data_IF_442426513065
#
_entry.id   IF_442426513065
#
_cell.length_a   1.000
_cell.length_b   1.000
_cell.length_c   1.000
_cell.angle_alpha   90.00
_cell.angle_beta   90.00
_cell.angle_gamma   90.00
#
_symmetry.space_group_name_H-M   'P 1'
#
loop_
_entity.id
_entity.type
_entity.pdbx_description
1 polymer ?
#
# COMPACT_ATOMS: atom_id res chain seq x y z
N UNK A 1 25.92 -59.58 6.97
CA UNK A 1 26.51 -61.05 6.95
C UNK A 1 25.00 -61.50 6.42
N UNK A 2 24.65 -62.48 4.97
CA UNK A 2 23.95 -63.09 4.64
C UNK A 2 24.26 -64.70 5.71
N UNK A 3 23.15 -65.11 6.11
CA UNK A 3 22.48 -66.67 6.09
C UNK A 3 21.10 -66.91 5.91
N UNK A 4 20.27 -67.46 4.99
CA UNK A 4 19.21 -68.23 4.48
C UNK A 4 18.98 -68.85 4.94
N UNK A 5 17.59 -69.45 5.33
CA UNK A 5 17.39 -70.90 5.50
C UNK A 5 15.80 -70.62 4.73
N UNK A 6 15.60 -71.99 4.00
CA UNK A 6 14.24 -72.03 3.33
C UNK A 6 12.54 -72.41 3.76
N UNK A 7 11.94 -72.94 2.89
CA UNK A 7 11.48 -73.75 3.02
C UNK A 7 9.50 -73.11 3.18
N UNK A 8 8.51 -73.21 2.87
CA UNK A 8 7.96 -73.61 1.24
C UNK A 8 6.67 -74.22 1.40
N UNK A 9 6.00 -73.49 0.45
CA UNK A 9 4.54 -74.68 0.19
C UNK A 9 3.29 -74.62 0.65
N UNK A 10 2.12 -73.91 -0.44
CA UNK A 10 1.18 -74.11 -0.67
C UNK A 10 0.52 -73.58 -1.55
N UNK A 11 -0.35 -73.96 -2.75
CA UNK A 11 -1.83 -73.86 -3.03
C UNK A 11 -2.29 -72.47 -4.41
N UNK A 12 -2.00 -72.19 -5.42
CA UNK A 12 -3.00 -72.83 -6.35
C UNK A 12 -4.42 -72.25 -6.09
N UNK A 13 -5.13 -71.74 -7.09
CA UNK A 13 -5.06 -72.07 -8.51
C UNK A 13 -5.63 -70.59 -9.27
N UNK A 14 -4.94 -70.02 -10.28
CA UNK A 14 -5.74 -70.26 -11.87
C UNK A 14 -7.35 -69.42 -11.62
N UNK A 15 -8.08 -68.57 -12.42
CA UNK A 15 -7.79 -68.12 -14.16
C UNK A 15 -8.02 -66.64 -14.50
N UNK A 16 -7.49 -65.86 -15.54
CA UNK A 16 -7.75 -65.80 -16.80
C UNK A 16 -8.66 -64.03 -16.68
N UNK A 17 -8.23 -63.48 -17.67
CA UNK A 17 -7.85 -63.32 -18.93
C UNK A 17 -8.00 -61.55 -19.34
N UNK A 18 -7.37 -61.52 -20.32
CA UNK A 18 -7.60 -59.58 -21.21
C UNK A 18 -6.69 -58.94 -21.08
N UNK A 19 -5.62 -58.77 -21.61
CA UNK A 19 -4.87 -58.11 -22.75
C UNK A 19 -5.39 -56.64 -23.02
N UNK A 20 -4.22 -55.71 -22.91
CA UNK A 20 -3.96 -54.95 -23.90
C UNK A 20 -5.11 -54.06 -24.89
N UNK A 21 -4.78 -52.91 -23.96
CA UNK A 21 -4.08 -52.23 -25.51
C UNK A 21 -3.41 -50.29 -24.80
N UNK A 22 -2.22 -50.03 -24.85
CA UNK A 22 -1.67 -48.39 -25.33
C UNK A 22 -2.43 -48.11 -25.87
N UNK A 23 -2.66 -46.53 -25.27
CA UNK A 23 -3.66 -45.47 -26.40
C UNK A 23 -2.81 -44.70 -25.90
N UNK A 24 -1.84 -43.69 -26.36
CA UNK A 24 -1.42 -42.44 -26.44
C UNK A 24 -2.34 -41.29 -27.15
N UNK A 25 -2.90 -39.98 -26.53
CA UNK A 25 -2.62 -38.64 -27.15
C UNK A 25 -3.52 -38.18 -26.23
N UNK A 26 -2.90 -36.73 -26.12
CA UNK A 26 -1.67 -36.00 -26.17
C UNK A 26 -1.63 -34.79 -25.34
N UNK A 27 0.03 -34.01 -25.51
CA UNK A 27 0.13 -32.99 -24.76
C UNK A 27 -0.35 -31.66 -25.99
N UNK A 28 -1.25 -31.22 -25.63
CA UNK A 28 -1.75 -30.32 -26.44
C UNK A 28 -1.08 -28.85 -25.39
N UNK A 29 0.41 -28.47 -26.34
CA UNK A 29 0.77 -26.85 -26.01
C UNK A 29 -0.34 -25.84 -26.32
N UNK A 30 -0.98 -25.65 -25.19
CA UNK A 30 -1.28 -24.34 -25.54
C UNK A 30 -0.48 -23.08 -24.85
N UNK A 31 0.09 -22.82 -25.47
CA UNK A 31 0.59 -21.07 -25.32
C UNK A 31 0.00 -20.08 -24.37
N UNK A 32 -0.40 -19.86 -22.88
CA UNK A 32 -0.76 -18.67 -22.34
C UNK A 32 0.02 -18.25 -21.42
N UNK A 33 0.82 -17.81 -21.86
CA UNK A 33 1.93 -16.18 -20.72
C UNK A 33 1.75 -16.30 -19.62
N UNK A 34 2.54 -17.34 -18.70
CA UNK A 34 2.33 -17.07 -17.34
C UNK A 34 3.38 -15.70 -17.02
N UNK A 35 2.69 -14.75 -16.77
CA UNK A 35 3.33 -13.53 -16.44
C UNK A 35 3.75 -13.50 -15.25
N UNK A 36 5.30 -13.95 -14.89
CA UNK A 36 5.91 -13.82 -13.94
C UNK A 36 5.53 -12.07 -13.63
N UNK A 37 5.46 -11.94 -12.27
CA UNK A 37 5.69 -10.14 -11.77
C UNK A 37 7.24 -10.23 -10.78
N UNK A 38 7.73 -10.10 -11.30
CA UNK A 38 9.32 -9.97 -10.94
C UNK A 38 8.97 -8.25 -9.90
N UNK A 39 8.67 -8.12 -9.18
CA UNK A 39 9.72 -7.01 -8.25
C UNK A 39 10.70 -7.13 -8.41
N UNK A 40 11.60 -6.94 -9.51
CA UNK A 40 12.95 -6.44 -9.59
C UNK A 40 12.93 -4.88 -9.32
N UNK A 41 13.56 -4.33 -7.79
CA UNK A 41 14.54 -3.77 -7.64
C UNK A 41 15.77 -3.05 -9.14
N UNK A 42 15.28 -2.44 -9.43
CA UNK A 42 16.08 -2.05 -10.84
C UNK A 42 17.67 -1.36 -9.91
N UNK A 43 18.76 -2.42 -10.03
CA UNK A 43 20.26 -1.27 -10.05
C UNK A 43 20.63 -0.57 -11.25
N UNK A 44 20.56 0.99 -10.69
CA UNK A 44 20.88 1.42 -11.95
C UNK A 44 22.10 1.40 -12.14
N UNK A 45 22.27 0.73 -13.85
CA UNK A 45 23.85 1.36 -14.54
C UNK A 45 23.44 2.50 -15.61
N UNK A 46 24.94 2.93 -15.37
CA UNK A 46 24.86 4.48 -15.89
C UNK A 46 25.03 4.19 -17.36
N UNK A 47 24.75 5.19 -18.30
CA UNK A 47 24.40 5.81 -19.25
C UNK A 47 23.88 6.98 -19.59
N UNK A 48 25.17 7.57 -20.14
CA UNK A 48 25.43 9.30 -21.18
C UNK A 48 24.13 9.62 -21.84
N UNK A 49 23.89 11.04 -21.23
CA UNK A 49 23.04 11.73 -22.26
C UNK A 49 23.42 12.82 -22.74
N UNK A 50 23.28 12.84 -24.02
CA UNK A 50 23.51 14.08 -25.01
C UNK A 50 22.72 14.62 -25.07
N UNK A 51 22.97 16.02 -25.06
CA UNK A 51 22.27 17.28 -24.38
C UNK A 51 21.16 17.64 -26.23
N UNK A 52 20.51 17.84 -26.00
CA UNK A 52 19.53 18.68 -26.91
C UNK A 52 18.97 19.83 -26.58
N UNK A 53 18.99 21.41 -27.14
CA UNK A 53 18.57 22.38 -26.25
C UNK A 53 17.35 22.79 -27.30
N UNK A 54 16.17 23.02 -26.72
CA UNK A 54 14.58 23.70 -27.33
C UNK A 54 14.65 25.32 -27.01
N UNK A 55 14.48 26.45 -27.51
CA UNK A 55 14.25 27.56 -27.29
C UNK A 55 13.05 27.82 -26.82
N UNK A 56 12.75 28.85 -25.94
CA UNK A 56 11.54 29.15 -25.78
C UNK A 56 10.92 30.49 -26.10
N UNK A 57 10.24 31.08 -27.03
CA UNK A 57 9.46 32.15 -27.30
C UNK A 57 8.75 32.69 -26.68
N UNK A 58 8.56 33.64 -26.67
CA UNK A 58 7.57 34.78 -25.83
C UNK A 58 6.93 34.93 -26.47
N UNK A 59 5.07 35.10 -25.79
CA UNK A 59 4.67 36.39 -26.49
C UNK A 59 3.60 37.19 -25.43
N UNK A 60 4.14 38.40 -24.92
CA UNK A 60 3.05 39.12 -24.29
C UNK A 60 1.78 39.37 -25.14
N UNK A 61 0.73 39.54 -24.15
CA UNK A 61 -0.06 40.78 -24.50
C UNK A 61 -0.84 41.63 -23.56
N UNK A 62 -0.82 42.73 -23.69
CA UNK A 62 -1.28 43.83 -22.61
C UNK A 62 -2.59 44.17 -21.90
N UNK A 63 -2.92 43.92 -21.19
CA UNK A 63 -3.83 44.68 -20.06
C UNK A 63 -4.46 46.00 -20.82
N UNK A 64 -6.09 46.22 -20.69
CA UNK A 64 -6.23 47.34 -20.55
C UNK A 64 -7.75 47.87 -19.68
N UNK A 65 -7.37 48.41 -19.53
CA UNK A 65 -8.93 49.96 -18.70
C UNK A 65 -9.44 49.55 -16.95
N UNK A 66 -9.34 50.70 -16.81
CA UNK A 66 -10.31 51.51 -15.44
C UNK A 66 -9.99 52.20 -14.54
N UNK A 67 -9.90 53.66 -14.78
CA UNK A 67 -10.27 54.31 -13.95
C UNK A 67 -11.02 54.44 -13.67
N UNK A 68 -11.21 54.93 -11.75
CA UNK A 68 -12.45 55.36 -10.81
C UNK A 68 -11.64 55.58 -9.15
N UNK A 69 -11.56 56.81 -9.32
CA UNK A 69 -11.66 58.33 -8.45
C UNK A 69 -11.68 57.73 -7.02
N UNK A 70 -10.88 58.54 -6.34
CA UNK A 70 -10.41 59.11 -4.95
C UNK A 70 -11.42 59.49 -3.88
N UNK A 71 -11.83 59.21 -3.04
CA UNK A 71 -13.06 60.28 -2.09
C UNK A 71 -11.80 59.97 -0.48
N UNK A 72 -11.60 60.97 -0.29
CA UNK A 72 -10.91 61.32 0.84
C UNK A 72 -12.00 61.44 2.11
N UNK A 73 -12.13 60.73 3.47
CA UNK A 73 -12.66 61.05 4.47
C UNK A 73 -12.00 60.71 5.76
N UNK A 74 -11.40 61.67 6.99
CA UNK A 74 -11.23 62.19 8.32
C UNK A 74 -11.03 61.43 9.00
N UNK A 75 -10.19 61.50 9.52
CA UNK A 75 -9.58 61.16 10.89
C UNK A 75 -10.43 61.21 11.94
N UNK A 76 -10.98 60.22 12.71
CA UNK A 76 -11.25 60.62 14.29
C UNK A 76 -10.58 60.13 15.28
N UNK A 77 -9.71 60.42 16.04
CA UNK A 77 -9.07 59.99 17.16
C UNK A 77 -9.83 59.60 18.04
N UNK A 78 -9.81 58.62 18.46
CA UNK A 78 -10.18 58.07 20.46
C UNK A 78 -9.36 57.34 20.75
N UNK A 79 -8.71 57.99 21.87
CA UNK A 79 -7.74 56.91 23.06
C UNK A 79 -8.91 56.80 23.86
N UNK A 80 -8.41 55.57 24.65
CA UNK A 80 -9.00 54.83 26.03
C UNK A 80 -9.65 53.70 25.29
N UNK A 81 -9.11 52.47 26.27
CA UNK A 81 -8.73 52.14 27.52
C UNK A 81 -7.95 50.95 26.91
N UNK A 82 -7.16 50.69 27.95
CA UNK A 82 -5.80 49.63 28.48
C UNK A 82 -6.91 48.58 29.39
N UNK A 83 -7.46 47.59 28.73
CA UNK A 83 -7.67 46.43 29.35
C UNK A 83 -6.69 45.04 28.79
N UNK A 84 -5.81 44.95 30.20
CA UNK A 84 -4.76 43.73 30.52
C UNK A 84 -5.44 42.24 30.33
N UNK A 85 -5.40 41.28 29.38
CA UNK A 85 -6.08 40.07 28.52
C UNK A 85 -4.79 39.40 28.58
N UNK A 86 -4.93 38.12 29.60
CA UNK A 86 -3.68 37.29 29.65
C UNK A 86 -3.47 36.33 28.49
N UNK A 87 -2.52 36.16 28.00
CA UNK A 87 -1.66 35.08 26.84
C UNK A 87 -2.72 35.23 26.11
N UNK A 88 -2.45 35.72 25.07
CA UNK A 88 -2.30 35.90 23.53
C UNK A 88 -0.41 34.54 22.93
N UNK A 89 -1.36 33.86 23.07
CA UNK A 89 -0.45 32.64 22.61
C UNK A 89 0.29 33.34 21.35
N UNK A 90 2.01 34.00 21.16
CA UNK A 90 2.43 34.15 19.74
C UNK A 90 1.79 33.69 18.82
N UNK A 91 1.67 34.11 17.22
CA UNK A 91 1.22 33.30 16.06
C UNK A 91 2.38 32.16 15.58
N UNK A 92 1.84 31.35 15.87
CA UNK A 92 3.13 29.74 15.78
C UNK A 92 3.60 30.36 14.25
N UNK A 93 4.79 30.62 13.65
CA UNK A 93 4.70 30.59 12.70
C UNK A 93 4.66 29.49 11.61
N UNK A 94 3.46 29.62 10.88
CA UNK A 94 3.48 28.74 9.55
C UNK A 94 3.98 27.72 8.83
N UNK A 95 5.22 27.42 9.74
CA UNK A 95 5.88 26.71 8.86
C UNK A 95 7.13 26.08 9.46
N UNK A 96 7.39 26.20 10.96
CA UNK A 96 8.46 25.74 11.66
C UNK A 96 8.26 23.94 11.66
N UNK A 97 6.81 23.81 11.04
CA UNK A 97 6.30 22.21 11.81
C UNK A 97 6.96 20.88 10.13
N UNK A 98 7.23 22.40 8.84
CA UNK A 98 8.62 21.60 7.65
C UNK A 98 9.31 22.46 7.40
N UNK A 99 9.69 23.51 7.83
CA UNK A 99 11.14 23.74 7.31
C UNK A 99 12.57 22.95 8.39
N UNK A 100 13.06 22.49 7.26
CA UNK A 100 14.55 21.16 7.58
C UNK A 100 15.05 22.08 9.39
N UNK A 101 15.37 23.50 8.80
CA UNK A 101 16.27 23.71 9.37
C UNK A 101 15.87 23.81 11.17
N UNK A 102 14.22 23.98 11.28
CA UNK A 102 13.49 24.12 12.35
C UNK A 102 12.83 22.64 13.26
N UNK A 103 13.18 22.21 11.69
CA UNK A 103 13.23 19.98 12.14
C UNK A 103 14.89 19.70 13.13
N UNK A 104 15.52 20.06 12.53
CA UNK A 104 17.02 19.65 12.77
C UNK A 104 17.27 20.40 13.96
N UNK A 105 16.69 21.59 14.27
CA UNK A 105 17.01 22.10 15.75
C UNK A 105 16.17 21.29 16.35
N UNK A 106 15.22 21.24 16.57
CA UNK A 106 14.14 19.59 17.22
C UNK A 106 14.72 18.86 17.46
N UNK A 107 15.05 17.88 16.55
CA UNK A 107 16.10 16.61 16.49
C UNK A 107 17.70 16.78 17.01
N UNK A 108 18.16 17.48 17.20
CA UNK A 108 19.32 17.70 18.33
C UNK A 108 19.18 17.82 19.41
N UNK A 109 18.09 18.42 19.97
CA UNK A 109 17.28 18.72 21.06
C UNK A 109 17.04 17.20 21.55
N UNK A 110 15.40 16.78 21.01
CA UNK A 110 14.68 15.50 21.50
C UNK A 110 15.19 14.09 21.07
N UNK A 111 15.85 13.87 19.56
CA UNK A 111 16.42 12.89 19.51
C UNK A 111 17.91 12.75 18.41
N UNK A 112 19.21 13.44 19.25
CA UNK A 112 20.52 13.29 19.02
C UNK A 112 20.91 12.26 18.06
N UNK A 113 20.58 10.94 18.45
CA UNK A 113 20.88 9.68 17.98
C UNK A 113 20.30 9.94 16.20
N UNK A 114 19.18 9.69 15.65
CA UNK A 114 18.60 9.58 14.60
C UNK A 114 19.31 11.19 14.11
N UNK A 115 19.40 12.33 14.52
CA UNK A 115 20.08 13.18 13.75
C UNK A 115 21.55 12.99 13.06
N UNK A 116 22.27 12.08 13.97
CA UNK A 116 23.65 11.60 13.69
C UNK A 116 23.53 10.78 12.66
N UNK A 117 22.60 9.67 12.64
CA UNK A 117 22.21 8.81 11.50
C UNK A 117 21.84 9.26 10.53
N UNK A 118 20.75 10.18 10.23
CA UNK A 118 20.67 10.92 9.34
C UNK A 118 21.72 12.12 8.54
N UNK A 119 22.56 12.28 9.15
CA UNK A 119 23.76 12.83 8.53
C UNK A 119 24.72 12.10 8.15
N UNK A 120 25.11 10.50 9.00
CA UNK A 120 25.60 9.49 8.35
C UNK A 120 24.95 9.41 6.83
N UNK A 121 23.46 8.86 6.83
CA UNK A 121 22.70 8.33 5.93
C UNK A 121 23.81 9.28 4.61
N UNK A 122 22.89 10.49 4.49
CA UNK A 122 23.60 11.89 3.49
C UNK A 122 24.87 11.76 3.17
N UNK A 123 25.75 11.51 4.01
CA UNK A 123 26.78 11.94 3.34
C UNK A 123 27.59 10.68 2.56
N UNK A 124 27.18 9.73 2.61
CA UNK A 124 27.41 8.47 2.53
C UNK A 124 26.28 7.93 1.03
N UNK A 125 25.46 8.14 0.99
CA UNK A 125 24.61 8.07 -0.03
C UNK A 125 23.96 8.99 -0.88
N UNK A 126 24.51 9.12 -1.80
CA UNK A 126 24.44 10.18 -3.19
C UNK A 126 22.83 10.65 -3.40
N UNK A 127 22.10 9.06 -3.32
CA UNK A 127 20.73 9.27 -3.71
C UNK A 127 19.53 9.89 -2.78
N UNK A 128 20.19 9.64 -1.54
CA UNK A 128 18.97 9.76 -0.50
C UNK A 128 18.65 11.17 -0.64
N UNK A 129 19.81 12.15 -0.50
CA UNK A 129 20.10 13.22 -1.22
C UNK A 129 19.14 14.16 -2.21
N UNK A 130 18.13 13.23 -3.25
CA UNK A 130 16.99 13.99 -4.24
C UNK A 130 15.78 13.72 -3.32
N UNK A 131 16.30 13.05 -2.32
CA UNK A 131 14.65 12.29 -1.86
C UNK A 131 14.66 13.20 -0.80
N UNK A 132 13.13 13.76 -0.52
CA UNK A 132 12.60 14.48 1.08
C UNK A 132 12.48 13.45 2.36
N UNK A 133 13.56 14.48 3.20
CA UNK A 133 13.48 13.00 4.21
C UNK A 133 12.25 13.80 5.02
N UNK A 134 11.68 12.58 5.62
CA UNK A 134 10.20 12.65 6.58
C UNK A 134 10.82 12.45 8.36
N UNK A 135 10.10 12.43 9.13
CA UNK A 135 10.16 12.57 10.57
C UNK A 135 9.14 12.88 10.98
N UNK A 136 8.90 11.62 12.40
CA UNK A 136 7.69 12.34 12.96
C UNK A 136 7.54 13.89 13.25
N UNK A 137 8.37 14.46 13.70
CA UNK A 137 8.61 15.95 13.92
C UNK A 137 7.78 17.09 12.84
N UNK A 138 7.70 15.59 11.40
CA UNK A 138 6.99 16.72 10.29
C UNK A 138 5.62 17.39 10.59
N UNK A 139 4.93 17.97 9.80
CA UNK A 139 3.99 18.17 9.62
C UNK A 139 3.15 17.33 8.52
N UNK A 140 3.45 16.26 8.72
CA UNK A 140 3.00 15.12 7.40
C UNK A 140 2.15 15.41 6.69
N UNK A 141 0.99 16.10 6.65
CA UNK A 141 -0.17 16.19 5.96
C UNK A 141 0.26 18.06 4.86
N UNK A 142 1.11 18.58 5.87
CA UNK A 142 1.51 19.84 4.74
C UNK A 142 2.70 19.39 3.60
N UNK A 143 3.68 18.29 4.18
CA UNK A 143 4.38 17.93 3.40
C UNK A 143 4.14 17.43 2.01
N UNK A 144 2.89 16.37 2.18
CA UNK A 144 1.93 16.13 1.16
C UNK A 144 1.21 17.56 -0.12
N UNK A 145 1.07 18.39 0.93
CA UNK A 145 0.79 19.69 -0.22
C UNK A 145 2.01 19.73 -0.79
N UNK A 146 3.29 20.21 0.27
CA UNK A 146 4.57 20.71 -0.94
C UNK A 146 4.87 19.58 -1.98
N UNK A 147 4.61 18.49 -1.78
CA UNK A 147 4.82 17.31 -2.88
C UNK A 147 4.07 17.57 -3.93
N UNK A 148 3.23 18.03 -3.91
CA UNK A 148 2.05 18.08 -4.95
C UNK A 148 2.23 19.51 -5.56
N UNK A 149 2.48 20.82 -5.03
CA UNK A 149 2.97 21.72 -5.73
C UNK A 149 3.96 21.75 -6.19
N UNK A 150 4.84 21.23 -6.09
CA UNK A 150 6.07 21.06 -6.78
C UNK A 150 6.41 19.97 -7.85
N UNK A 151 5.15 19.31 -8.00
CA UNK A 151 5.00 18.33 -9.15
C UNK A 151 6.36 16.72 -8.95
N UNK A 152 6.05 16.58 -7.65
CA UNK A 152 6.93 15.57 -7.05
C UNK A 152 6.99 14.21 -7.40
N UNK A 153 8.06 13.87 -8.53
CA UNK A 153 7.59 12.68 -9.81
C UNK A 153 8.70 11.63 -9.26
N UNK A 154 9.45 11.68 -8.20
CA UNK A 154 10.45 10.40 -7.99
C UNK A 154 9.54 9.33 -7.17
N UNK A 155 8.38 9.90 -6.61
CA UNK A 155 7.48 8.39 -5.62
C UNK A 155 7.98 8.25 -4.21
N UNK A 156 9.62 7.81 -4.14
CA UNK A 156 10.16 7.89 -2.73
C UNK A 156 10.56 9.07 -1.86
N UNK A 157 10.31 8.39 -0.71
CA UNK A 157 10.91 9.66 0.30
C UNK A 157 11.42 8.36 1.27
N UNK A 158 12.04 9.38 2.27
CA UNK A 158 13.07 8.08 3.40
C UNK A 158 13.08 9.12 4.66
N UNK A 159 12.81 8.17 5.73
CA UNK A 159 13.28 8.08 7.21
C UNK A 159 14.12 7.26 7.81
N UNK A 160 14.56 7.27 8.54
CA UNK A 160 15.75 6.80 9.78
C UNK A 160 14.43 6.18 10.97
N UNK A 161 13.44 6.89 11.32
CA UNK A 161 12.26 6.64 12.36
C UNK A 161 11.52 5.82 11.68
N UNK A 162 10.79 4.34 12.18
CA UNK A 162 10.02 3.30 11.73
C UNK A 162 9.37 2.65 12.93
N UNK A 163 8.61 3.35 13.80
CA UNK A 163 7.81 3.17 14.64
C UNK A 163 6.37 3.43 14.45
N UNK A 164 5.84 2.20 14.77
CA UNK A 164 4.36 1.95 14.42
C UNK A 164 3.44 3.24 14.71
N UNK A 165 3.81 4.28 15.23
CA UNK A 165 3.18 5.55 15.28
C UNK A 165 3.16 6.40 14.17
N UNK A 166 4.65 6.76 14.25
CA UNK A 166 5.02 6.71 12.33
C UNK A 166 4.28 6.31 11.55
N UNK A 167 4.66 5.48 11.18
CA UNK A 167 4.18 4.46 10.11
C UNK A 167 2.49 4.53 10.30
N UNK A 168 1.46 4.68 11.32
CA UNK A 168 0.21 5.19 11.17
C UNK A 168 0.06 6.72 10.31
N UNK A 169 1.05 7.47 10.85
CA UNK A 169 1.16 8.90 10.38
C UNK A 169 1.36 8.90 8.93
N UNK A 170 2.01 8.12 8.60
CA UNK A 170 2.48 8.17 7.13
C UNK A 170 1.08 7.47 6.39
N UNK A 171 0.28 6.27 6.77
CA UNK A 171 -0.36 5.67 6.19
C UNK A 171 -1.81 6.50 6.32
N UNK A 172 -2.12 7.10 7.40
CA UNK A 172 -3.27 8.24 7.51
C UNK A 172 -3.05 9.35 6.58
N UNK A 173 -1.95 9.69 6.03
CA UNK A 173 -1.73 10.42 5.15
C UNK A 173 -1.36 9.88 3.64
N UNK A 174 -1.93 9.07 3.63
CA UNK A 174 -1.95 7.95 2.17
C UNK A 174 -0.48 7.76 1.97
N UNK A 175 0.62 8.31 2.48
CA UNK A 175 1.97 6.96 2.04
C UNK A 175 1.30 5.69 2.05
N UNK A 176 2.59 4.98 1.65
CA UNK A 176 3.01 3.30 1.47
C UNK A 176 4.04 2.79 2.02
N UNK A 177 4.26 2.91 3.25
CA UNK A 177 5.51 2.35 4.04
C UNK A 177 6.01 0.99 3.45
N UNK A 178 6.95 1.19 2.96
CA UNK A 178 8.26 0.20 2.20
C UNK A 178 9.34 0.44 2.91
N UNK A 179 10.31 -0.79 2.65
CA UNK A 179 11.35 -0.31 2.90
C UNK A 179 12.01 -0.76 1.99
N UNK A 180 13.64 -0.50 2.41
CA UNK A 180 14.74 -0.57 1.31
C UNK A 180 16.50 -0.69 2.25
N UNK A 181 16.75 -1.74 1.66
CA UNK A 181 18.81 -1.46 2.06
C UNK A 181 19.26 -0.60 1.44
N UNK A 182 19.66 0.58 2.56
CA UNK A 182 20.89 1.43 2.31
C UNK A 182 22.33 1.35 2.56
N UNK A 183 23.47 1.70 1.81
CA UNK A 183 24.51 1.58 2.58
C UNK A 183 25.11 2.32 3.74
N UNK A 184 25.32 2.07 4.79
CA UNK A 184 25.92 2.90 5.82
C UNK A 184 26.90 2.77 6.19
N UNK A 185 28.14 4.26 6.22
CA UNK A 185 29.51 3.84 6.58
C UNK A 185 29.25 3.87 7.43
N UNK A 186 29.87 2.72 8.77
CA UNK A 186 29.92 2.58 10.14
C UNK A 186 31.62 2.67 10.38
N UNK A 187 32.19 3.45 11.53
CA UNK A 187 33.36 3.56 11.91
C UNK A 187 33.15 2.23 13.17
N UNK A 188 34.32 1.44 12.95
CA UNK A 188 34.29 0.13 13.39
C UNK A 188 36.03 0.06 14.18
N UNK A 189 36.21 0.11 15.24
CA UNK A 189 38.09 0.19 15.46
C UNK A 189 39.40 1.04 14.39
N UNK A 190 38.32 2.31 14.68
CA UNK A 190 39.26 3.37 13.20
C UNK A 190 39.44 2.75 11.77
N UNK A 191 38.47 1.54 11.30
CA UNK A 191 38.17 1.60 10.08
C UNK A 191 36.98 1.75 9.94
N UNK A 192 36.60 2.41 8.62
CA UNK A 192 35.50 2.22 7.75
C UNK A 192 34.72 1.27 7.44
N UNK A 193 33.72 0.87 7.67
CA UNK A 193 33.37 -0.60 7.17
C UNK A 193 31.65 0.16 6.41
N UNK A 194 31.51 -0.22 5.14
CA UNK A 194 29.92 -0.24 4.82
C UNK A 194 29.41 -1.33 5.02
N UNK A 195 28.10 -1.04 5.90
CA UNK A 195 27.52 -2.11 6.44
C UNK A 195 25.58 -1.67 5.71
N UNK A 196 24.79 -2.67 5.05
CA UNK A 196 24.02 -2.55 4.80
C UNK A 196 22.63 -2.64 6.22
N UNK A 197 22.25 -1.01 5.82
CA UNK A 197 20.80 -0.91 6.71
C UNK A 197 19.77 -0.91 6.47
N UNK A 198 18.43 -1.40 6.98
CA UNK A 198 17.30 -1.09 6.41
C UNK A 198 16.30 -0.24 6.55
N UNK A 199 15.80 0.94 5.97
CA UNK A 199 15.59 1.84 6.08
C UNK A 199 14.33 1.92 5.50
N UNK A 200 12.87 2.77 6.03
CA UNK A 200 11.79 3.08 5.92
C UNK A 200 11.76 3.92 4.42
N UNK A 201 10.80 3.79 3.38
CA UNK A 201 11.60 4.00 2.27
C UNK A 201 9.58 4.70 1.46
N UNK A 202 8.72 5.20 2.63
CA UNK A 202 7.46 5.64 2.55
C UNK A 202 7.28 6.41 1.17
N UNK A 203 6.72 5.52 0.30
CA UNK A 203 6.00 6.00 -1.02
C UNK A 203 4.26 6.66 -1.11
N UNK A 204 4.82 7.79 -2.20
CA UNK A 204 3.57 8.74 -2.47
C UNK A 204 3.09 8.62 -3.52
N UNK A 205 3.95 7.46 -4.70
CA UNK A 205 3.14 7.57 -6.01
C UNK A 205 2.96 8.63 -6.57
N UNK A 206 3.54 9.42 -7.97
CA UNK A 206 2.92 9.75 -9.01
C UNK A 206 2.04 9.72 -9.38
N UNK A 207 1.91 8.39 -9.77
CA UNK A 207 0.70 8.05 -10.12
C UNK A 207 0.33 6.50 -9.55
N UNK A 208 -1.60 6.78 -9.36
CA UNK A 208 -1.63 5.84 -8.28
C UNK A 208 -3.01 4.83 -8.75
N UNK A 209 -2.58 3.56 -8.50
CA UNK A 209 -3.50 2.33 -9.15
C UNK A 209 -4.65 2.79 -8.37
N UNK A 210 -6.05 3.50 -8.75
CA UNK A 210 -6.92 2.71 -7.57
C UNK A 210 -8.40 2.47 -8.55
N UNK A 211 -9.59 2.35 -7.69
CA UNK A 211 -11.06 2.31 -8.28
C UNK A 211 -11.81 1.78 -7.01
N UNK A 212 -13.40 2.39 -7.55
CA UNK A 212 -14.45 2.32 -6.73
C UNK A 212 -14.46 0.97 -6.74
N UNK A 213 -14.83 -0.13 -5.30
CA UNK A 213 -14.76 -1.43 -5.50
C UNK A 213 -15.73 -1.96 -6.10
N UNK A 214 -17.34 -0.79 -6.67
CA UNK A 214 -18.05 -1.88 -7.32
C UNK A 214 -17.72 -1.76 -9.11
N UNK A 215 -16.54 -1.31 -9.19
CA UNK A 215 -15.83 -1.05 -10.67
C UNK A 215 -15.07 -2.03 -11.32
N UNK A 216 -14.88 -3.24 -9.87
CA UNK A 216 -14.23 -4.85 -10.64
C UNK A 216 -14.75 -5.15 -11.51
N UNK A 217 -14.06 -5.54 -12.69
CA UNK A 217 -14.28 -6.52 -13.46
C UNK A 217 -14.26 -8.00 -12.97
N UNK A 218 -15.16 -8.66 -13.15
CA UNK A 218 -15.19 -9.91 -12.68
C UNK A 218 -15.66 -11.22 -14.14
N UNK A 219 -14.81 -12.02 -14.07
CA UNK A 219 -14.56 -12.61 -15.78
C UNK A 219 -15.64 -13.66 -15.37
N UNK A 220 -16.30 -14.81 -16.52
CA UNK A 220 -16.34 -15.26 -16.20
C UNK A 220 -15.92 -17.12 -15.63
N UNK A 221 -14.80 -16.83 -15.47
CA UNK A 221 -13.59 -17.97 -15.45
C UNK A 221 -13.49 -17.82 -14.02
N UNK A 222 -14.14 -15.93 -13.26
CA UNK A 222 -13.85 -16.34 -11.50
C UNK A 222 -15.02 -16.91 -11.41
N UNK A 223 -15.96 -16.64 -11.78
CA UNK A 223 -17.46 -16.49 -11.47
C UNK A 223 -17.78 -18.52 -11.06
N UNK A 224 -17.13 -19.18 -12.13
CA UNK A 224 -17.22 -20.61 -12.51
C UNK A 224 -15.93 -21.35 -11.28
N UNK A 225 -14.97 -20.11 -10.95
CA UNK A 225 -14.02 -21.17 -10.13
C UNK A 225 -14.23 -20.69 -8.36
N UNK A 226 -14.77 -19.79 -8.15
CA UNK A 226 -14.92 -19.42 -6.93
C UNK A 226 -15.79 -19.83 -5.43
N UNK A 227 -16.60 -21.25 -6.53
CA UNK A 227 -17.61 -21.97 -5.63
C UNK A 227 -16.85 -22.49 -4.01
N UNK A 228 -15.51 -23.35 -4.37
CA UNK A 228 -14.62 -23.60 -3.60
C UNK A 228 -13.69 -23.28 -2.49
N UNK A 229 -14.00 -21.81 -2.85
CA UNK A 229 -13.08 -20.70 -2.12
C UNK A 229 -14.06 -20.04 -0.78
N UNK A 230 -13.17 -19.31 0.35
CA UNK A 230 -14.01 -18.47 0.98
C UNK A 230 -13.19 -17.47 1.96
N UNK A 231 -13.48 -16.51 1.80
CA UNK A 231 -12.42 -14.99 2.77
C UNK A 231 -13.12 -14.92 3.73
N UNK A 232 -11.88 -14.48 4.63
CA UNK A 232 -12.17 -14.39 6.37
C UNK A 232 -11.14 -13.04 6.20
N UNK A 233 -11.02 -12.01 6.90
CA UNK A 233 -10.54 -11.10 7.48
C UNK A 233 -10.15 -11.20 9.05
N UNK A 234 -9.08 -10.57 8.86
CA UNK A 234 -8.06 -10.51 10.61
C UNK A 234 -8.25 -11.85 11.19
N UNK A 235 -8.56 -12.85 10.24
CA UNK A 235 -8.38 -14.71 10.98
C UNK A 235 -6.86 -14.49 11.27
N UNK A 236 -5.99 -14.64 9.89
CA UNK A 236 -4.81 -15.60 10.08
C UNK A 236 -3.62 -14.41 9.88
N UNK A 237 -2.97 -13.51 10.15
CA UNK A 237 -2.73 -12.23 9.65
C UNK A 237 -0.80 -12.69 9.87
N UNK A 238 -0.93 -13.77 10.85
CA UNK A 238 0.67 -14.22 11.21
C UNK A 238 1.10 -15.35 9.64
N UNK A 239 0.03 -15.99 9.06
CA UNK A 239 0.00 -16.85 8.10
C UNK A 239 0.00 -16.03 6.55
N UNK A 240 -0.57 -15.19 6.44
CA UNK A 240 -0.36 -14.16 5.69
C UNK A 240 0.88 -13.49 5.59
N UNK A 241 1.44 -12.82 6.27
CA UNK A 241 3.10 -12.35 6.30
C UNK A 241 3.69 -13.68 6.46
N UNK A 242 3.62 -14.99 6.40
CA UNK A 242 4.22 -16.05 6.11
C UNK A 242 3.92 -16.19 4.63
N UNK A 243 3.23 -16.11 4.37
CA UNK A 243 2.39 -16.42 2.44
C UNK A 243 3.24 -15.35 2.13
N UNK A 244 3.08 -14.23 2.23
CA UNK A 244 4.03 -13.17 1.38
C UNK A 244 5.55 -13.28 1.10
N UNK A 245 5.88 -13.62 2.56
CA UNK A 245 7.67 -14.00 2.46
C UNK A 245 7.81 -14.86 1.93
N UNK A 246 7.40 -15.99 2.26
CA UNK A 246 7.55 -17.46 0.85
C UNK A 246 7.50 -16.98 -0.54
N UNK A 247 6.42 -15.89 -0.70
CA UNK A 247 6.31 -15.81 -2.20
C UNK A 247 7.13 -15.10 -2.89
N UNK A 248 7.61 -13.94 -2.06
CA UNK A 248 8.47 -12.71 -2.84
C UNK A 248 9.54 -12.92 -1.97
N UNK A 249 9.93 -13.31 -0.69
CA UNK A 249 11.09 -13.21 0.43
C UNK A 249 11.16 -11.74 1.09
N UNK A 250 11.37 -11.73 1.36
CA UNK A 250 11.18 -10.06 2.64
C UNK A 250 11.33 -9.46 1.85
N UNK A 251 11.89 -9.32 0.63
CA UNK A 251 11.59 -7.65 -0.56
C UNK A 251 11.64 -6.34 0.23
N UNK A 252 10.70 -5.93 0.39
CA UNK A 252 10.31 -4.75 1.34
C UNK A 252 9.93 -4.48 2.74
N UNK A 253 8.63 -5.80 2.97
CA UNK A 253 8.82 -5.96 4.36
C UNK A 253 8.97 -6.79 5.28
N UNK A 254 11.07 -6.13 5.42
CA UNK A 254 11.54 -6.70 6.48
C UNK A 254 10.99 -7.24 7.96
N UNK A 255 11.75 -7.75 8.25
CA UNK A 255 11.41 -8.21 10.07
C UNK A 255 10.88 -6.78 10.71
N UNK A 256 11.33 -5.64 10.78
CA UNK A 256 10.91 -4.57 11.79
C UNK A 256 9.59 -4.01 11.07
N UNK A 257 9.27 -4.08 9.28
CA UNK A 257 7.98 -3.58 9.12
C UNK A 257 7.12 -4.86 9.36
N UNK A 258 7.43 -6.46 9.75
CA UNK A 258 6.17 -6.66 10.09
C UNK A 258 6.23 -6.58 11.33
N UNK A 259 6.93 -6.11 11.94
CA UNK A 259 6.52 -6.47 13.58
C UNK A 259 6.14 -5.26 13.77
N UNK A 260 6.15 -4.10 13.55
CA UNK A 260 5.35 -2.74 13.53
C UNK A 260 3.93 -3.16 13.08
N UNK A 261 3.77 -3.70 11.47
CA UNK A 261 2.29 -3.90 11.32
C UNK A 261 1.63 -4.41 12.21
N UNK A 262 2.20 -5.89 12.71
CA UNK A 262 1.54 -6.42 13.84
C UNK A 262 1.32 -6.05 14.82
N UNK A 263 1.87 -5.00 15.40
CA UNK A 263 1.55 -3.75 16.54
C UNK A 263 0.47 -2.97 16.21
N UNK A 264 0.43 -2.48 15.04
CA UNK A 264 -0.85 -1.71 14.23
C UNK A 264 -2.18 -2.88 14.47
N UNK A 265 -2.06 -3.93 13.89
CA UNK A 265 -3.00 -5.05 13.58
C UNK A 265 -3.69 -5.52 14.74
N UNK A 266 -2.99 -5.52 15.76
CA UNK A 266 -3.19 -5.72 17.47
C UNK A 266 -3.95 -4.62 18.06
N UNK A 267 -3.56 -3.85 17.56
CA UNK A 267 -4.31 -2.27 18.13
C UNK A 267 -3.13 -2.13 19.25
N UNK A 268 -1.79 -2.41 19.43
CA UNK A 268 -1.19 -2.42 20.29
C UNK A 268 -0.54 -0.84 20.56
N UNK A 269 -0.64 -0.42 18.99
CA UNK A 269 -0.32 1.36 18.51
C UNK A 269 -1.54 1.78 17.67
N UNK A 270 -2.27 2.69 17.90
CA UNK A 270 -3.20 3.17 17.25
C UNK A 270 -2.61 4.91 16.94
N UNK A 271 -3.44 5.30 15.88
CA UNK A 271 -3.83 6.91 15.32
C UNK A 271 -4.47 7.08 14.54
N UNK A 272 -5.37 7.51 15.20
CA UNK A 272 -6.55 8.48 14.23
C UNK A 272 -7.77 6.85 14.24
N UNK A 273 -8.13 7.12 12.64
CA UNK A 273 -8.60 5.53 12.15
C UNK A 273 -7.90 4.97 11.27
N UNK A 274 -6.33 4.95 11.06
CA UNK A 274 -5.89 4.07 10.82
C UNK A 274 -5.81 2.39 11.61
N UNK A 275 -6.11 1.81 10.92
CA UNK A 275 -6.18 -0.08 11.10
C UNK A 275 -5.61 -0.99 9.98
N UNK A 276 -4.43 -2.23 10.29
CA UNK A 276 -3.90 -2.47 9.92
C UNK A 276 -5.17 -4.03 9.54
N UNK A 277 -5.02 -4.90 8.31
CA UNK A 277 -5.85 -6.05 8.21
C UNK A 277 -4.90 -6.73 7.80
N UNK A 278 -5.44 -8.39 7.63
CA UNK A 278 -5.37 -9.18 7.13
C UNK A 278 -6.39 -9.75 6.26
N UNK A 279 -6.61 -10.31 5.07
CA UNK A 279 -7.48 -10.77 4.36
C UNK A 279 -7.39 -12.14 3.33
N UNK A 280 -7.72 -13.03 3.92
CA UNK A 280 -7.39 -14.51 3.54
C UNK A 280 -8.65 -14.96 3.07
N UNK A 281 -8.26 -16.21 1.97
CA UNK A 281 -8.58 -16.81 0.82
C UNK A 281 -8.39 -18.49 1.12
N UNK A 282 -9.23 -19.39 1.29
CA UNK A 282 -9.47 -20.70 1.58
C UNK A 282 -9.85 -21.12 0.67
N UNK A 283 -9.27 -22.64 0.45
CA UNK A 283 -9.94 -23.48 -0.07
C UNK A 283 -9.67 -24.59 0.57
N UNK A 284 -11.13 -25.39 1.31
CA UNK A 284 -11.26 -26.40 2.47
C UNK A 284 -10.32 -25.46 3.13
N UNK A 285 -9.44 -26.33 4.49
CA UNK A 285 -8.95 -25.28 5.16
C UNK A 285 -7.65 -25.12 4.79
N UNK A 286 -7.07 -25.07 3.17
CA UNK A 286 -5.76 -24.72 2.61
C UNK A 286 -5.93 -22.88 2.65
N UNK A 287 -4.91 -22.20 3.17
CA UNK A 287 -4.73 -20.82 2.57
C UNK A 287 -4.20 -20.74 1.44
N UNK A 288 -4.98 -20.86 1.08
CA UNK A 288 -4.94 -20.56 -0.31
C UNK A 288 -4.27 -19.02 -1.64
N UNK A 289 -4.74 -17.93 -0.74
CA UNK A 289 -3.72 -17.00 -1.06
C UNK A 289 -4.32 -15.42 0.36
N UNK A 290 -3.79 -14.90 -0.03
CA UNK A 290 -4.28 -13.63 1.45
C UNK A 290 -3.03 -12.16 0.76
N UNK A 291 -3.96 -11.08 1.70
CA UNK A 291 -3.08 -9.92 1.81
C UNK A 291 -3.08 -9.60 2.98
N UNK A 292 -1.77 -8.20 3.21
CA UNK A 292 -2.25 -7.51 4.00
C UNK A 292 -3.00 -5.90 3.03
N UNK A 293 -3.79 -5.24 4.35
CA UNK A 293 -4.18 -4.13 3.81
C UNK A 293 -4.50 -3.29 5.16
N UNK A 294 -4.64 -1.73 4.85
CA UNK A 294 -4.92 -1.06 5.85
C UNK A 294 -6.23 -0.20 5.43
N UNK A 295 -6.68 0.32 6.44
CA UNK A 295 -7.83 0.65 6.01
C UNK A 295 -7.63 2.79 6.70
N UNK A 296 -8.08 3.24 6.08
CA UNK A 296 -8.23 4.94 6.65
C UNK A 296 -9.60 5.11 6.33
N UNK A 297 -10.26 5.60 6.92
CA UNK A 297 -11.76 5.84 6.60
C UNK A 297 -12.64 4.85 5.75
N UNK A 298 -13.03 5.43 4.77
CA UNK A 298 -13.83 4.51 3.83
C UNK A 298 -12.81 4.26 2.63
N UNK A 299 -11.25 4.25 2.62
CA UNK A 299 -10.47 3.91 2.24
C UNK A 299 -9.76 2.73 2.40
N UNK A 300 -9.32 1.77 1.16
CA UNK A 300 -8.88 0.54 1.60
C UNK A 300 -7.58 0.63 0.86
N UNK A 301 -6.30 0.23 1.40
CA UNK A 301 -5.40 0.24 0.63
C UNK A 301 -4.25 -1.01 0.42
N UNK A 302 -4.41 -1.84 -0.67
CA UNK A 302 -4.44 -3.08 -0.46
C UNK A 302 -2.29 -3.02 -0.58
N UNK A 303 -1.66 -3.60 0.32
CA UNK A 303 -0.48 -3.33 0.49
C UNK A 303 0.43 -4.92 -0.57
N UNK A 304 0.37 -5.52 -0.06
CA UNK A 304 0.90 -6.92 -0.86
C UNK A 304 -0.02 -8.33 -0.36
N UNK A 305 0.10 -8.84 -0.88
CA UNK A 305 -0.17 -10.47 -0.87
C UNK A 305 0.12 -11.29 -1.53
N UNK A 306 -0.09 -12.76 -1.62
CA UNK A 306 0.05 -14.05 -1.96
C UNK A 306 -0.97 -14.78 -2.68
N UNK A 307 -0.37 -15.65 -3.46
CA UNK A 307 -1.18 -16.92 -3.39
C UNK A 307 -0.39 -18.25 -4.04
N UNK A 308 -0.63 -19.59 -3.56
CA UNK A 308 -0.44 -20.44 -3.03
C UNK A 308 -1.09 -21.39 -4.34
N UNK A 309 -2.35 -21.40 -4.77
CA UNK A 309 -3.21 -22.02 -5.55
C UNK A 309 -3.79 -20.94 -7.32
N UNK A 310 -3.82 -21.47 -8.19
CA UNK A 310 -3.91 -21.01 -9.40
C UNK A 310 -5.58 -20.25 -8.80
N UNK A 311 -5.09 -18.80 -9.93
CA UNK A 311 -6.33 -18.54 -9.56
C UNK A 311 -6.98 -18.03 -8.45
N UNK A 312 -6.18 -18.17 -7.33
CA UNK A 312 -7.02 -17.61 -6.36
C UNK A 312 -6.47 -16.40 -5.61
N UNK A 313 -5.49 -15.84 -6.48
CA UNK A 313 -4.98 -13.66 -6.10
C UNK A 313 -6.44 -13.03 -6.68
N UNK A 314 -6.89 -14.14 -8.13
CA UNK A 314 -7.68 -13.21 -8.60
C UNK A 314 -9.19 -13.22 -8.63
N UNK A 315 -9.22 -14.34 -7.49
CA UNK A 315 -10.57 -14.51 -6.88
C UNK A 315 -11.41 -13.99 -5.23
N UNK A 316 -9.89 -13.66 -4.83
CA UNK A 316 -9.59 -12.69 -3.64
C UNK A 316 -9.80 -11.45 -4.20
N UNK A 317 -9.17 -10.75 -5.25
CA UNK A 317 -9.25 -9.47 -5.74
C UNK A 317 -10.95 -9.23 -5.80
N UNK A 318 -11.89 -10.16 -6.50
CA UNK A 318 -12.92 -10.14 -6.91
C UNK A 318 -13.65 -9.97 -5.87
N UNK A 319 -13.64 -10.87 -4.61
CA UNK A 319 -14.18 -11.50 -3.83
C UNK A 319 -14.29 -9.96 -2.68
N UNK A 320 -12.86 -9.50 -2.10
CA UNK A 320 -12.58 -8.18 -1.37
C UNK A 320 -13.16 -7.44 -2.21
N UNK A 321 -12.84 -6.98 -3.12
CA UNK A 321 -14.09 -5.94 -3.93
C UNK A 321 -15.34 -5.58 -3.22
N UNK A 322 -15.99 -7.17 -3.65
CA UNK A 322 -17.74 -6.69 -2.99
C UNK A 322 -18.01 -7.23 -1.89
N UNK A 323 -16.75 -7.04 -0.67
CA UNK A 323 -17.12 -7.07 0.19
C UNK A 323 -16.92 -5.47 0.93
N UNK A 324 -15.62 -5.25 0.09
CA UNK A 324 -15.59 -3.16 0.12
C UNK A 324 -16.35 -2.54 -0.50
N UNK A 325 -17.47 -3.25 -1.57
CA UNK A 325 -18.62 -2.70 -1.64
C UNK A 325 -19.45 -2.34 -0.82
N UNK A 326 -19.81 -3.64 -0.30
CA UNK A 326 -21.05 -3.66 0.71
C UNK A 326 -20.89 -2.89 1.89
N UNK A 327 -19.75 -2.76 2.25
CA UNK A 327 -19.71 -2.07 3.20
C UNK A 327 -19.16 -0.80 3.27
N UNK A 328 -18.85 -0.42 1.91
CA UNK A 328 -19.25 1.17 1.74
C UNK A 328 -18.03 2.14 1.54
N UNK A 329 -17.15 1.28 1.11
CA UNK A 329 -15.76 1.35 1.01
C UNK A 329 -15.60 2.67 -0.17
N UNK A 330 -15.42 3.98 -0.51
CA UNK A 330 -14.90 4.68 -1.74
C UNK A 330 -13.89 4.66 -2.33
N UNK A 331 -13.14 4.20 -1.55
CA UNK A 331 -11.49 4.21 -2.34
C UNK A 331 -11.17 3.11 -2.20
N UNK A 332 -11.13 2.00 -3.18
CA UNK A 332 -10.09 0.96 -3.24
C UNK A 332 -8.39 1.38 -3.70
N UNK A 333 -7.29 1.87 -3.10
CA UNK A 333 -5.94 2.02 -3.20
C UNK A 333 -5.43 0.61 -3.46
N UNK A 334 -4.77 0.44 -4.99
CA UNK A 334 -4.15 -0.83 -5.13
C UNK A 334 -2.46 -0.58 -5.17
N UNK A 335 -2.04 0.87 -4.99
CA UNK A 335 -0.74 1.10 -4.55
C UNK A 335 -0.27 1.55 -6.59
N UNK A 336 0.85 0.89 -6.72
CA UNK A 336 1.63 0.92 -8.42
C UNK A 336 1.12 0.45 -9.19
N UNK A 337 0.50 0.93 -10.28
CA UNK A 337 0.14 0.63 -11.65
C UNK A 337 0.95 -1.07 -12.04
N UNK A 338 0.27 -1.42 -12.31
CA UNK A 338 0.58 -2.99 -12.61
C UNK A 338 -0.25 -3.24 -14.32
N UNK A 339 0.10 -3.90 -14.73
CA UNK A 339 -0.25 -4.22 -16.02
C UNK A 339 -1.93 -5.13 -15.76
N UNK A 340 -2.01 -5.89 -14.65
CA UNK A 340 -3.06 -6.66 -14.60
C UNK A 340 -4.26 -6.47 -13.42
N UNK A 341 -4.05 -5.11 -13.04
CA UNK A 341 -4.81 -4.16 -12.39
C UNK A 341 -5.88 -3.30 -12.80
N UNK A 342 -5.55 -2.78 -14.69
CA UNK A 342 -6.05 -2.73 -15.59
C UNK A 342 -7.43 -3.53 -15.97
N UNK A 343 -6.93 -4.56 -15.90
CA UNK A 343 -7.45 -5.46 -16.38
C UNK A 343 -8.67 -5.90 -15.47
N UNK A 344 -8.59 -5.73 -14.44
CA UNK A 344 -9.57 -5.72 -13.37
C UNK A 344 -10.58 -4.50 -13.37
N UNK A 345 -10.40 -3.31 -13.59
CA UNK A 345 -10.83 -2.39 -13.79
C UNK A 345 -10.41 -0.91 -12.95
N UNK A 346 -9.12 -1.22 -12.48
CA UNK A 346 -8.24 0.09 -11.94
C UNK A 346 -7.84 0.66 -12.65
N UNK A 347 -8.41 2.54 -12.64
CA UNK A 347 -7.91 3.33 -13.14
C UNK A 347 -6.26 3.76 -12.54
N UNK A 348 -5.66 4.96 -13.69
CA UNK A 348 -4.22 5.20 -13.42
C UNK A 348 -5.30 6.79 -12.78
N UNK A 349 -4.67 7.43 -11.54
CA UNK A 349 -4.91 8.75 -10.80
C UNK A 349 -3.88 8.97 -10.52
N UNK A 350 -3.52 10.92 -11.01
CA UNK A 350 -2.52 11.40 -10.60
C UNK A 350 -2.61 11.72 -9.24
N UNK A 351 -1.65 12.22 -8.67
CA UNK A 351 -0.88 11.98 -7.23
C UNK A 351 -1.89 13.13 -6.70
N UNK A 352 -2.03 14.34 -7.55
CA UNK A 352 -2.96 15.25 -6.87
C UNK A 352 -4.43 14.94 -6.76
N UNK A 353 -5.01 14.10 -8.04
CA UNK A 353 -6.45 13.54 -7.64
C UNK A 353 -6.39 12.39 -6.55
N UNK A 354 -5.55 11.68 -6.68
CA UNK A 354 -5.71 10.77 -5.23
C UNK A 354 -5.75 11.39 -4.11
N UNK A 355 -5.00 12.36 -3.84
CA UNK A 355 -5.17 13.35 -2.59
C UNK A 355 -6.37 14.03 -2.39
N UNK A 356 -6.80 14.54 -3.28
CA UNK A 356 -8.47 14.98 -3.82
C UNK A 356 -9.09 13.72 -2.80
N UNK A 357 -9.22 12.92 -3.59
CA UNK A 357 -10.14 11.45 -2.91
C UNK A 357 -9.63 11.02 -1.38
N UNK A 358 -8.30 11.01 -1.19
CA UNK A 358 -7.72 10.36 0.00
C UNK A 358 -8.18 11.60 0.90
N UNK A 359 -8.16 12.73 0.74
CA UNK A 359 -8.50 13.90 2.05
C UNK A 359 -10.20 13.90 2.12
N UNK A 360 -11.03 13.69 1.15
CA UNK A 360 -12.26 13.40 1.48
C UNK A 360 -13.13 12.35 1.88
N UNK A 361 -12.10 10.99 1.86
CA UNK A 361 -12.46 9.43 1.94
C UNK A 361 -11.89 9.55 3.35
N UNK A 362 -10.99 10.14 3.88
CA UNK A 362 -10.08 9.18 4.86
C UNK A 362 -10.57 9.90 6.40
N UNK A 363 -11.81 10.90 6.16
CA UNK A 363 -12.94 11.31 7.11
C UNK A 363 -13.92 10.74 7.10
N UNK A 364 -14.40 9.89 6.26
CA UNK A 364 -15.76 9.02 6.38
C UNK A 364 -15.50 7.72 6.64
N UNK A 365 -16.81 7.39 7.51
CA UNK A 365 -16.38 6.25 8.53
C UNK A 365 -17.25 4.81 7.25
N UNK A 366 -16.26 4.05 7.05
CA UNK A 366 -17.01 2.90 6.87
C UNK A 366 -16.19 2.04 7.70
N UNK A 367 -17.46 1.04 8.27
CA UNK A 367 -17.02 -0.09 9.17
C UNK A 367 -16.50 -1.18 8.52
N UNK A 368 -15.01 -1.45 8.48
CA UNK A 368 -14.44 -2.89 7.48
C UNK A 368 -14.85 -3.96 8.41
N UNK A 369 -16.08 -4.16 8.83
CA UNK A 369 -16.85 -5.55 10.23
C UNK A 369 -15.74 -6.24 10.23
N UNK A 370 -15.05 -6.19 11.33
CA UNK A 370 -14.26 -7.36 11.92
C UNK A 370 -14.30 -7.79 13.27
N UNK A 371 -13.99 -9.01 13.56
CA UNK A 371 -13.84 -10.28 13.00
C UNK A 371 -14.70 -10.87 11.91
N UNK A 372 -15.17 -11.21 11.00
CA UNK A 372 -15.81 -11.91 10.44
C UNK A 372 -15.06 -13.68 10.73
N UNK A 373 -15.34 -14.29 11.86
CA UNK A 373 -14.62 -15.43 11.98
C UNK A 373 -15.26 -16.37 11.23
N UNK A 374 -16.43 -16.38 10.37
CA UNK A 374 -17.07 -17.03 10.27
C UNK A 374 -16.76 -16.97 8.26
N UNK A 375 -16.09 -18.24 7.93
CA UNK A 375 -15.93 -17.69 6.41
C UNK A 375 -16.72 -17.64 5.41
N UNK A 376 -16.69 -16.40 4.61
CA UNK A 376 -17.94 -16.17 3.84
C UNK A 376 -17.76 -16.65 2.55
N UNK A 377 -18.54 -17.18 1.34
CA UNK A 377 -17.99 -18.23 0.65
C UNK A 377 -17.71 -16.96 -1.00
N UNK A 378 -16.83 -17.37 -1.18
CA UNK A 378 -16.62 -16.36 -2.33
C UNK A 378 -17.77 -16.03 -3.83
N UNK A 379 -18.54 -17.30 -4.24
CA UNK A 379 -19.39 -17.01 -4.69
C UNK A 379 -20.39 -16.77 -4.83
N UNK A 380 -21.04 -16.52 -3.15
CA UNK A 380 -22.02 -15.68 -2.69
C UNK A 380 -21.68 -14.16 -2.93
N UNK A 381 -20.34 -13.68 -2.48
CA UNK A 381 -20.13 -12.49 -2.80
C UNK A 381 -20.15 -12.04 -4.15
N UNK A 382 -19.33 -13.25 -5.26
CA UNK A 382 -19.58 -12.77 -6.52
C UNK A 382 -20.31 -12.66 -7.35
N UNK A 383 -21.52 -13.48 -7.36
CA UNK A 383 -22.43 -13.46 -7.87
C UNK A 383 -23.69 -13.80 -7.65
N UNK A 384 -23.52 -13.17 -5.95
CA UNK A 384 -24.78 -13.17 -5.76
C UNK A 384 -25.67 -14.36 -4.73
N UNK A 385 -26.22 -14.21 -3.94
CA UNK A 385 -27.07 -15.54 -3.21
C UNK A 385 -27.89 -16.39 -4.44
N UNK A 386 -27.61 -17.56 -4.40
CA UNK A 386 -28.45 -18.53 -5.50
C UNK A 386 -29.69 -18.56 -4.58
N UNK A 387 -31.11 -18.19 -5.83
CA UNK A 387 -32.47 -17.91 -5.32
C UNK A 387 -32.78 -19.34 -4.69
N UNK A 388 -33.54 -18.76 -3.60
CA UNK A 388 -33.84 -19.85 -2.62
C UNK A 388 -33.46 -20.55 -0.89
N UNK A 389 -31.96 -19.45 -1.31
CA UNK A 389 -31.46 -19.72 0.15
C UNK A 389 -31.48 -18.80 1.22
N UNK A 390 -30.83 -18.55 2.54
CA UNK A 390 -31.19 -17.56 3.68
C UNK A 390 -30.79 -16.50 3.12
N UNK A 391 -31.54 -15.39 3.06
CA UNK A 391 -31.64 -14.14 2.66
C UNK A 391 -30.36 -13.78 3.48
N UNK A 392 -29.36 -13.08 3.03
CA UNK A 392 -28.23 -12.96 4.06
C UNK A 392 -28.60 -10.85 3.61
N UNK A 393 -29.54 -10.06 4.73
CA UNK A 393 -29.79 -9.15 4.54
C UNK A 393 -29.11 -7.90 4.75
N UNK A 394 -28.29 -7.76 3.15
CA UNK A 394 -27.17 -7.16 2.73
C UNK A 394 -27.81 -5.65 2.56
N UNK A 395 -27.80 -4.76 3.05
CA UNK A 395 -28.07 -3.16 3.03
C UNK A 395 -27.67 -2.52 2.12
N UNK A 396 -27.96 -2.80 0.81
CA UNK A 396 -26.89 -1.95 0.15
C UNK A 396 -27.78 -0.86 -0.44
N UNK A 397 -27.05 0.21 0.18
CA UNK A 397 -26.79 2.29 -0.64
C UNK A 397 -25.73 2.10 -1.10
N UNK A 398 -25.95 2.18 -2.55
CA UNK A 398 -25.04 2.43 -3.18
C UNK A 398 -24.43 3.92 -3.45
N UNK A 399 -23.42 4.29 -3.23
CA UNK A 399 -22.24 5.45 -3.84
C UNK A 399 -21.89 5.19 -4.82
N UNK A 400 -22.04 6.11 -5.95
CA UNK A 400 -21.89 5.76 -7.20
C UNK A 400 -20.24 6.40 -7.39
N UNK A 401 -19.85 5.32 -8.33
CA UNK A 401 -18.79 5.82 -9.43
C UNK A 401 -17.31 7.07 -9.19
N UNK A 402 -16.59 6.34 -9.04
CA UNK A 402 -15.12 8.03 -8.97
C UNK A 402 -15.22 8.38 -10.40
N UNK A 403 -15.83 9.97 -10.31
CA UNK A 403 -15.79 10.56 -11.17
C UNK A 403 -14.40 11.36 -10.84
N UNK A 404 -13.20 11.31 -12.01
CA UNK A 404 -12.18 11.87 -12.13
C UNK A 404 -11.96 13.24 -12.36
#
# INVERSE_FOLDING_TARGET
MSTCDSLGSSGAKVEGAGSEQKGECPAQEEHHGVVEAHQGGVEANEGEAHNGVVEAHQGGVEANQGDGEAHQGDVETNQGDVETNPGEAKPSHLDDDVNINRIIERLSKEDPESLAKIYSLMKNNNCLNFYPLLTPFHNIKKIVDILIAENYEHENTWCVHCDGLFICQLLYEGFIPVASKQKVCKLEHNQTKVVKECLLIPKIHYVRSCMHPSEIHISRKVKKKCRGYYITVDRDFDGVLQGIVEKHGQNWLYPFVQKEFKKIFEKKITYKNVRMHSVEVWCDDFLAAGEIGCTVGSIYTSLTGFQRKNSAGTIQLCALAKLLQHQQFDLWDLGMLLPYKKTIGSKEISMRDFFKMHRRFKHQSAHFRVPFQERLNCAVLITGAPEGGPEVHLMSHCRGSIQV
#
